data_IF_514198880757
#
_entry.id   IF_514198880757
#
_cell.length_a   1.000
_cell.length_b   1.000
_cell.length_c   1.000
_cell.angle_alpha   90.00
_cell.angle_beta   90.00
_cell.angle_gamma   90.00
#
_symmetry.space_group_name_H-M   'P 1'
#
loop_
_entity.id
_entity.type
_entity.pdbx_description
1 polymer ?
#
# COMPACT_ATOMS: atom_id res chain seq x y z
N UNK A 1 10.78 -19.85 -11.44
CA UNK A 1 11.91 -20.50 -11.41
C UNK A 1 11.68 -21.47 -12.82
N UNK A 2 10.86 -22.44 -12.99
CA UNK A 2 10.55 -22.34 -14.50
C UNK A 2 11.02 -22.03 -15.54
N UNK A 3 10.73 -20.65 -15.86
CA UNK A 3 11.23 -19.84 -16.88
C UNK A 3 13.21 -20.00 -16.63
N UNK A 4 13.46 -19.68 -15.52
CA UNK A 4 15.04 -19.35 -15.16
C UNK A 4 16.07 -20.32 -15.74
N UNK A 5 15.50 -21.67 -15.59
CA UNK A 5 15.66 -22.82 -16.21
C UNK A 5 15.90 -23.06 -17.75
N UNK A 6 15.13 -22.53 -18.32
CA UNK A 6 14.97 -22.43 -19.66
C UNK A 6 15.19 -21.62 -20.38
N UNK A 7 16.03 -20.29 -19.84
CA UNK A 7 16.52 -19.27 -20.12
C UNK A 7 17.13 -18.52 -19.45
N UNK A 8 18.88 -18.73 -19.08
CA UNK A 8 19.77 -18.80 -18.24
C UNK A 8 20.34 -17.09 -18.81
N UNK A 9 19.94 -16.25 -19.34
CA UNK A 9 20.43 -15.36 -19.44
C UNK A 9 19.18 -13.81 -19.38
N UNK A 10 18.30 -14.38 -19.15
CA UNK A 10 17.16 -13.41 -18.81
C UNK A 10 17.38 -12.55 -17.08
N UNK A 11 18.18 -11.15 -17.88
CA UNK A 11 18.32 -9.95 -17.15
C UNK A 11 16.98 -9.51 -16.38
N UNK A 12 15.77 -9.44 -17.01
CA UNK A 12 14.50 -9.11 -16.02
C UNK A 12 13.38 -10.19 -16.50
N UNK A 13 13.34 -10.69 -14.80
CA UNK A 13 12.34 -11.23 -14.38
C UNK A 13 10.83 -11.08 -14.90
N UNK A 14 10.63 -9.83 -15.21
CA UNK A 14 9.28 -9.11 -15.37
C UNK A 14 8.86 -9.53 -16.75
N UNK A 15 9.96 -9.88 -17.93
CA UNK A 15 10.04 -10.55 -19.08
C UNK A 15 9.79 -12.25 -19.53
N UNK A 16 10.21 -12.67 -18.16
CA UNK A 16 10.28 -13.93 -18.33
C UNK A 16 9.27 -15.09 -19.10
N UNK A 17 8.00 -14.44 -19.00
CA UNK A 17 6.57 -15.19 -19.28
C UNK A 17 6.72 -14.71 -20.68
N UNK A 18 6.89 -13.56 -21.57
CA UNK A 18 6.83 -13.31 -22.25
C UNK A 18 8.09 -14.14 -23.62
N UNK A 19 8.97 -13.72 -22.68
CA UNK A 19 10.54 -14.66 -23.25
C UNK A 19 10.27 -15.85 -23.68
N UNK A 20 9.72 -16.81 -22.24
CA UNK A 20 8.86 -18.11 -22.74
C UNK A 20 8.29 -18.80 -23.99
N UNK A 21 7.01 -17.36 -24.01
CA UNK A 21 6.43 -17.74 -25.22
C UNK A 21 6.68 -17.64 -26.58
N UNK A 22 7.46 -16.54 -26.47
CA UNK A 22 8.33 -16.41 -27.78
C UNK A 22 9.31 -17.32 -28.09
N UNK A 23 9.99 -17.98 -27.10
CA UNK A 23 10.78 -19.14 -27.50
C UNK A 23 9.78 -20.60 -27.94
N UNK A 24 8.92 -20.65 -27.42
CA UNK A 24 7.97 -21.87 -27.49
C UNK A 24 6.67 -21.89 -28.28
N UNK A 25 6.43 -20.48 -28.84
CA UNK A 25 5.48 -20.33 -29.70
C UNK A 25 6.11 -19.89 -31.22
N UNK A 26 4.70 -19.96 -32.48
CA UNK A 26 4.95 -19.01 -33.44
C UNK A 26 4.55 -17.15 -32.93
N UNK A 27 5.56 -16.67 -33.64
CA UNK A 27 5.44 -15.18 -33.33
C UNK A 27 3.93 -14.08 -33.55
N UNK A 28 2.56 -14.93 -34.28
CA UNK A 28 1.07 -14.45 -33.84
C UNK A 28 0.95 -14.94 -32.71
N UNK A 29 1.08 -15.78 -32.08
CA UNK A 29 1.04 -16.14 -30.93
C UNK A 29 1.57 -14.99 -29.59
N UNK A 30 2.58 -14.65 -29.60
CA UNK A 30 3.60 -13.70 -28.97
C UNK A 30 2.29 -12.49 -28.80
N UNK A 31 2.20 -11.85 -30.27
CA UNK A 31 1.06 -10.97 -29.98
C UNK A 31 0.21 -10.88 -29.66
N UNK A 32 -0.69 -12.16 -29.79
CA UNK A 32 -1.98 -12.31 -29.09
C UNK A 32 -1.67 -12.32 -27.36
N UNK A 33 -0.72 -12.77 -27.04
CA UNK A 33 -0.63 -13.29 -25.84
C UNK A 33 0.01 -11.57 -25.03
N UNK A 34 0.61 -10.61 -25.89
CA UNK A 34 1.45 -9.78 -25.05
C UNK A 34 -0.35 -8.48 -25.10
N UNK A 35 -1.08 -8.70 -25.98
CA UNK A 35 -2.13 -7.81 -26.26
C UNK A 35 -3.33 -8.31 -25.01
N UNK A 36 -3.25 -9.76 -24.56
CA UNK A 36 -4.23 -10.13 -23.77
C UNK A 36 -4.03 -9.34 -22.03
N UNK A 37 -2.53 -9.74 -22.19
CA UNK A 37 -1.31 -8.85 -21.16
C UNK A 37 -2.13 -7.61 -20.40
N UNK A 38 -1.48 -6.56 -21.92
CA UNK A 38 -1.65 -5.31 -22.53
C UNK A 38 -3.32 -4.82 -21.28
N UNK A 39 -4.07 -5.76 -21.92
CA UNK A 39 -5.78 -5.36 -21.66
C UNK A 39 -6.34 -5.44 -20.12
N UNK A 40 -5.39 -7.07 -20.04
CA UNK A 40 -5.33 -7.45 -18.43
C UNK A 40 -5.18 -6.45 -17.70
N UNK A 41 -4.32 -5.68 -17.55
CA UNK A 41 -3.33 -4.89 -17.13
C UNK A 41 -3.90 -3.32 -16.77
N UNK A 42 -4.63 -3.03 -17.88
CA UNK A 42 -5.52 -1.78 -18.27
C UNK A 42 -6.87 -1.90 -17.56
N UNK A 43 -7.38 -3.04 -17.39
CA UNK A 43 -8.68 -2.90 -16.93
C UNK A 43 -8.60 -2.62 -15.01
N UNK A 44 -7.39 -3.02 -14.22
CA UNK A 44 -7.15 -2.94 -12.83
C UNK A 44 -6.68 -1.25 -12.72
N UNK A 45 -5.62 -0.99 -13.67
CA UNK A 45 -5.34 0.24 -13.74
C UNK A 45 -6.51 1.32 -13.56
N UNK A 46 -7.67 1.57 -14.45
CA UNK A 46 -8.26 2.15 -15.07
C UNK A 46 -9.16 2.56 -13.87
N UNK A 47 -9.82 1.29 -12.57
CA UNK A 47 -10.37 1.01 -11.71
C UNK A 47 -9.27 1.76 -10.72
N UNK A 48 -8.41 1.20 -10.50
CA UNK A 48 -7.20 1.88 -9.07
C UNK A 48 -7.19 3.69 -9.23
N UNK A 49 -7.03 4.40 -10.43
CA UNK A 49 -7.12 5.30 -10.48
C UNK A 49 -8.51 6.47 -10.87
N UNK A 50 -9.53 5.51 -11.20
CA UNK A 50 -10.89 6.23 -10.73
C UNK A 50 -11.16 6.52 -9.12
N UNK A 51 -10.58 4.97 -8.39
CA UNK A 51 -11.34 5.50 -6.87
C UNK A 51 -10.26 6.33 -6.39
N UNK A 52 -8.55 6.36 -6.58
CA UNK A 52 -7.91 7.14 -6.16
C UNK A 52 -8.25 8.72 -6.54
N UNK A 53 -8.81 9.18 -7.89
CA UNK A 53 -9.31 10.64 -7.64
C UNK A 53 -11.04 10.85 -7.15
N UNK A 54 -11.74 9.53 -6.97
CA UNK A 54 -12.81 9.33 -6.04
C UNK A 54 -12.16 9.78 -4.70
N UNK A 55 -11.34 9.33 -4.19
CA UNK A 55 -10.91 9.61 -3.01
C UNK A 55 -10.59 10.77 -2.54
N UNK A 56 -9.82 11.28 -3.69
CA UNK A 56 -9.16 12.53 -3.21
C UNK A 56 -10.46 13.37 -3.43
N UNK A 57 -11.16 13.68 -4.30
CA UNK A 57 -12.04 14.84 -4.62
C UNK A 57 -13.43 14.47 -3.42
N UNK A 58 -13.92 13.53 -2.91
CA UNK A 58 -14.87 13.46 -1.68
C UNK A 58 -14.20 13.42 -0.14
N UNK A 59 -13.29 12.66 0.00
CA UNK A 59 -12.30 12.37 1.37
C UNK A 59 -11.42 13.67 1.72
N UNK A 60 -10.80 14.24 0.65
CA UNK A 60 -9.69 15.26 0.99
C UNK A 60 -10.22 16.67 0.46
N UNK A 61 -10.83 16.73 -0.79
CA UNK A 61 -11.42 18.11 -0.95
C UNK A 61 -13.19 18.15 -0.90
N UNK A 62 -13.90 17.38 -0.70
CA UNK A 62 -15.28 17.62 0.23
C UNK A 62 -15.25 17.89 1.47
N UNK A 63 -14.21 17.01 2.15
CA UNK A 63 -14.83 16.43 3.55
C UNK A 63 -13.65 17.75 4.29
N UNK A 64 -12.50 18.48 3.74
CA UNK A 64 -11.80 19.09 4.79
C UNK A 64 -11.45 20.49 4.14
N UNK A 65 -11.64 20.33 2.60
CA UNK A 65 -11.59 21.92 2.13
C UNK A 65 -13.29 22.42 1.98
N UNK A 66 -13.95 21.70 1.66
CA UNK A 66 -15.09 22.80 1.38
C UNK A 66 -16.48 21.61 1.16
N UNK A 67 -16.68 21.39 2.34
CA UNK A 67 -17.82 20.42 2.56
C UNK A 67 -19.21 20.79 2.39
N UNK A 68 -19.65 22.45 1.53
CA UNK A 68 -21.02 22.73 1.16
C UNK A 68 -20.25 22.34 -0.49
N UNK A 69 -19.73 21.86 -1.07
CA UNK A 69 -18.93 21.82 -2.53
C UNK A 69 -20.77 20.72 -3.17
N UNK A 70 -21.00 21.13 -3.96
CA UNK A 70 -22.24 20.48 -5.04
C UNK A 70 -21.54 19.12 -5.75
N UNK A 71 -22.47 18.06 -5.69
CA UNK A 71 -21.96 16.62 -5.93
C UNK A 71 -21.47 16.73 -7.73
N UNK A 72 -21.87 17.79 -8.50
CA UNK A 72 -21.96 18.54 -9.79
C UNK A 72 -20.30 19.07 -9.53
N UNK A 73 -19.59 19.95 -8.59
CA UNK A 73 -18.69 20.40 -9.02
C UNK A 73 -17.14 18.97 -8.61
N UNK A 74 -17.80 18.19 -7.39
CA UNK A 74 -16.82 16.95 -6.83
C UNK A 74 -16.74 16.51 -7.92
N UNK A 75 -17.60 16.02 -8.91
CA UNK A 75 -17.67 14.99 -9.97
C UNK A 75 -16.69 15.21 -11.01
N UNK A 76 -16.95 16.67 -11.27
CA UNK A 76 -15.66 17.60 -12.57
C UNK A 76 -14.32 17.35 -11.88
N UNK A 77 -14.06 17.92 -10.20
CA UNK A 77 -13.22 17.61 -10.19
C UNK A 77 -12.55 16.41 -10.17
N UNK A 78 -13.08 15.52 -9.49
CA UNK A 78 -12.81 13.92 -10.02
C UNK A 78 -12.18 13.45 -11.38
N UNK A 79 -12.97 14.18 -12.14
CA UNK A 79 -12.20 13.84 -13.84
C UNK A 79 -11.42 14.38 -14.09
N UNK A 80 -11.22 15.85 -13.23
CA UNK A 80 -9.58 16.69 -13.49
C UNK A 80 -8.82 15.78 -12.59
N UNK A 81 -8.86 15.19 -11.31
CA UNK A 81 -8.23 14.50 -11.10
C UNK A 81 -7.50 13.46 -11.33
N UNK A 82 -8.41 12.36 -12.11
CA UNK A 82 -8.24 11.52 -13.40
C UNK A 82 -6.79 11.57 -14.14
N UNK A 83 -7.48 12.54 -15.17
CA UNK A 83 -6.50 13.15 -15.84
C UNK A 83 -5.38 13.68 -15.36
N UNK A 84 -4.82 14.24 -14.19
CA UNK A 84 -3.53 14.90 -14.09
C UNK A 84 -2.86 13.53 -13.12
N UNK A 85 -3.73 12.28 -12.31
CA UNK A 85 -2.71 11.58 -11.82
C UNK A 85 -2.61 10.55 -12.75
N UNK A 86 -3.55 9.99 -13.92
CA UNK A 86 -2.61 9.69 -14.81
C UNK A 86 -1.61 9.94 -15.70
N UNK A 87 -1.63 11.60 -15.99
CA UNK A 87 0.02 12.04 -16.73
C UNK A 87 0.77 11.97 -16.01
N UNK A 88 0.86 11.98 -14.89
CA UNK A 88 1.70 11.96 -13.99
C UNK A 88 2.46 10.56 -13.39
N UNK A 89 1.44 9.31 -13.64
CA UNK A 89 1.54 7.99 -13.42
C UNK A 89 2.74 7.91 -15.25
N UNK A 90 2.00 8.32 -16.14
CA UNK A 90 2.14 8.42 -17.34
C UNK A 90 4.28 8.64 -17.83
N UNK A 91 3.85 10.04 -16.97
CA UNK A 91 5.73 10.76 -17.17
C UNK A 91 6.42 9.95 -16.00
N UNK A 92 6.12 9.40 -15.20
CA UNK A 92 6.66 8.48 -14.01
C UNK A 92 7.15 6.97 -14.64
N UNK A 93 6.04 6.56 -15.73
CA UNK A 93 5.88 5.17 -16.14
C UNK A 93 7.38 5.46 -17.56
N UNK A 94 7.37 6.74 -18.02
CA UNK A 94 8.02 7.05 -18.95
C UNK A 94 9.53 7.27 -18.97
N UNK A 95 9.99 7.99 -17.98
CA UNK A 95 10.98 8.91 -17.43
C UNK A 95 11.73 7.58 -16.26
N UNK A 96 11.11 7.56 -15.31
CA UNK A 96 11.72 6.86 -13.64
C UNK A 96 10.75 5.39 -13.32
N UNK A 97 10.84 4.61 -13.94
CA UNK A 97 9.92 3.71 -13.86
C UNK A 97 10.87 2.99 -13.07
N UNK A 98 11.97 2.70 -12.41
CA UNK A 98 11.99 2.36 -11.30
C UNK A 98 11.90 2.70 -10.06
N UNK A 99 11.75 4.13 -10.07
CA UNK A 99 11.29 5.04 -9.05
C UNK A 99 9.83 4.64 -8.45
N UNK A 100 9.14 4.50 -9.86
CA UNK A 100 7.52 4.39 -9.51
C UNK A 100 7.36 2.98 -8.87
N UNK A 101 8.37 1.57 -9.09
CA UNK A 101 8.06 1.08 -8.33
C UNK A 101 8.73 0.54 -7.07
N UNK A 102 9.30 1.59 -6.68
CA UNK A 102 9.94 1.70 -5.20
C UNK A 102 8.83 2.77 -4.49
N UNK A 103 7.96 3.67 -5.25
CA UNK A 103 7.10 4.53 -4.63
C UNK A 103 5.57 3.47 -4.65
N UNK A 104 5.99 2.30 -5.21
CA UNK A 104 4.39 1.38 -5.23
C UNK A 104 4.69 0.69 -3.95
N UNK A 105 6.18 0.32 -3.68
CA UNK A 105 6.59 -0.86 -2.88
C UNK A 105 6.02 0.27 -0.97
N UNK A 106 6.95 1.51 -1.34
CA UNK A 106 6.64 2.15 0.02
C UNK A 106 5.04 2.70 0.17
N UNK A 107 4.62 2.78 -0.95
CA UNK A 107 2.75 2.68 -0.05
C UNK A 107 2.10 1.25 0.18
N UNK A 108 2.96 0.46 -0.24
CA UNK A 108 2.06 -0.78 0.47
C UNK A 108 2.96 -1.34 1.99
N UNK A 109 4.23 -0.51 2.30
CA UNK A 109 4.76 -0.66 3.52
C UNK A 109 4.12 0.12 4.41
N UNK A 110 3.34 1.54 3.88
CA UNK A 110 2.50 2.00 4.77
C UNK A 110 0.62 1.48 5.17
N UNK A 111 0.50 0.98 3.79
CA UNK A 111 -0.90 0.39 4.32
C UNK A 111 -0.90 -0.81 4.83
N UNK A 112 -0.13 -1.72 4.90
CA UNK A 112 0.07 -2.68 6.11
C UNK A 112 0.08 -2.53 6.88
N UNK A 113 0.75 -1.01 7.55
CA UNK A 113 0.46 -0.79 8.68
C UNK A 113 -0.32 -0.80 9.47
N UNK A 114 -2.24 -0.36 9.06
CA UNK A 114 -3.39 -0.01 9.13
C UNK A 114 -3.18 -1.67 9.56
N UNK A 115 -3.18 -2.84 9.41
CA UNK A 115 -3.40 -4.04 9.51
C UNK A 115 -3.79 -4.30 11.03
N UNK A 116 -2.91 -4.15 11.69
CA UNK A 116 -3.03 -4.33 13.28
C UNK A 116 -4.50 -3.70 14.05
N UNK A 117 -4.65 -2.19 13.67
CA UNK A 117 -5.70 -1.62 13.94
C UNK A 117 -6.84 -2.31 13.32
N UNK A 118 -6.86 -2.66 12.34
CA UNK A 118 -8.14 -3.23 11.56
C UNK A 118 -8.30 -4.80 12.21
N UNK A 119 -7.30 -5.30 12.80
CA UNK A 119 -8.02 -6.83 13.52
C UNK A 119 -8.41 -6.77 15.05
N UNK A 120 -7.84 -5.75 15.29
CA UNK A 120 -7.83 -5.40 16.99
C UNK A 120 -9.43 -4.84 16.83
N UNK A 121 -9.50 -3.89 15.72
CA UNK A 121 -11.14 -3.12 15.44
C UNK A 121 -11.88 -4.06 15.27
N UNK A 122 -12.12 -5.38 14.80
CA UNK A 122 -12.48 -6.23 14.70
C UNK A 122 -12.88 -7.34 15.68
N UNK A 123 -11.98 -7.83 15.91
CA UNK A 123 -12.34 -9.50 17.07
C UNK A 123 -11.64 -8.54 18.01
N UNK A 124 -11.29 -7.85 18.57
CA UNK A 124 -11.11 -7.16 20.18
C UNK A 124 -11.58 -5.40 20.30
N UNK A 125 -12.81 -5.62 20.91
CA UNK A 125 -13.65 -4.45 21.31
C UNK A 125 -13.04 -3.99 22.51
N UNK A 126 -12.02 -4.35 22.98
CA UNK A 126 -11.52 -3.96 24.53
C UNK A 126 -10.18 -2.57 24.08
N UNK A 127 -9.81 -2.73 22.91
CA UNK A 127 -8.40 -2.21 22.58
C UNK A 127 -9.07 -0.68 22.38
N UNK A 128 -8.17 0.15 23.18
CA UNK A 128 -8.10 1.87 23.05
C UNK A 128 -7.97 1.89 21.87
N UNK A 129 -8.32 3.71 21.53
CA UNK A 129 -7.66 4.07 20.34
C UNK A 129 -6.26 4.55 20.03
N UNK A 130 -5.96 4.81 21.61
CA UNK A 130 -4.56 5.01 21.41
C UNK A 130 -3.63 4.49 21.62
N UNK A 131 -4.05 2.90 21.88
CA UNK A 131 -3.15 2.14 21.95
C UNK A 131 -3.15 1.88 20.61
N UNK A 132 -3.81 1.91 19.65
CA UNK A 132 -3.66 1.73 17.70
C UNK A 132 -2.75 2.97 17.36
N UNK A 133 -3.19 3.58 17.44
CA UNK A 133 -2.57 5.03 17.25
C UNK A 133 -0.99 5.20 17.43
N UNK A 134 -0.58 4.57 18.88
CA UNK A 134 0.60 4.86 19.36
C UNK A 134 1.16 3.66 18.44
N UNK A 135 0.77 2.24 18.32
CA UNK A 135 1.69 1.24 17.42
C UNK A 135 1.71 2.21 15.60
N UNK A 136 0.38 2.32 15.32
CA UNK A 136 0.38 2.98 13.97
C UNK A 136 1.73 3.61 13.49
N UNK A 137 2.02 5.04 14.44
CA UNK A 137 3.00 6.40 14.72
C UNK A 137 4.50 5.00 14.52
N UNK A 138 4.42 4.50 15.43
CA UNK A 138 6.18 3.91 15.60
C UNK A 138 6.02 2.73 14.37
N UNK A 139 5.53 2.15 13.86
CA UNK A 139 5.42 1.23 12.67
C UNK A 139 5.84 1.85 11.79
N UNK A 140 5.02 3.30 11.34
CA UNK A 140 5.54 3.83 10.02
C UNK A 140 6.55 4.89 10.19
N UNK A 141 6.83 5.06 11.56
CA UNK A 141 8.04 5.58 11.93
C UNK A 141 9.51 4.86 11.37
N UNK A 142 9.02 3.37 12.17
CA UNK A 142 10.55 2.65 11.52
C UNK A 142 10.49 2.27 10.05
N UNK A 143 9.39 2.12 9.57
CA UNK A 143 9.93 2.32 8.10
C UNK A 143 10.05 3.60 7.45
N UNK A 144 9.69 4.47 7.67
CA UNK A 144 10.87 5.89 7.00
C UNK A 144 11.84 5.73 7.29
N UNK A 145 12.04 5.32 8.41
CA UNK A 145 13.69 5.09 9.11
C UNK A 145 14.75 4.46 8.13
N UNK A 146 14.06 2.96 8.16
CA UNK A 146 14.47 2.02 7.37
C UNK A 146 14.61 2.50 5.69
N UNK A 147 13.72 3.51 5.09
CA UNK A 147 13.96 3.00 4.07
C UNK A 147 15.23 4.99 3.79
N UNK A 148 14.72 5.76 4.66
CA UNK A 148 15.49 7.06 4.39
C UNK A 148 17.09 6.70 5.05
N UNK A 149 16.99 5.81 6.07
CA UNK A 149 18.28 5.85 6.08
C UNK A 149 19.59 4.54 5.29
N UNK A 150 18.44 4.04 3.78
CA UNK A 150 18.94 2.91 3.17
C UNK A 150 19.23 1.49 3.58
N UNK A 151 18.72 1.29 4.47
CA UNK A 151 18.68 0.11 5.82
C UNK A 151 17.73 -1.05 5.34
N UNK A 152 16.86 -0.45 3.77
CA UNK A 152 16.18 -1.51 3.04
C UNK A 152 16.68 -2.72 2.20
N UNK A 153 16.69 -3.91 2.57
CA UNK A 153 15.83 -4.56 3.28
C UNK A 153 16.90 -4.90 4.89
N UNK A 154 16.04 -4.66 5.69
CA UNK A 154 16.66 -4.62 6.87
C UNK A 154 16.76 -6.49 7.29
N UNK A 155 17.82 -6.86 7.43
CA UNK A 155 17.89 -8.91 7.84
C UNK A 155 17.08 -9.47 6.66
N UNK A 156 17.26 -9.00 5.21
CA UNK A 156 16.79 -9.70 4.30
C UNK A 156 15.05 -9.79 4.88
N UNK A 157 14.57 -8.73 5.89
CA UNK A 157 13.23 -8.12 5.64
C UNK A 157 12.62 -7.08 5.04
N UNK A 158 12.15 -6.82 4.13
CA UNK A 158 11.39 -5.42 3.59
C UNK A 158 10.89 -4.69 5.09
N UNK A 159 11.04 -3.58 4.87
CA UNK A 159 11.14 -2.40 5.95
C UNK A 159 9.46 -2.22 6.19
N UNK A 160 8.77 -2.27 6.04
CA UNK A 160 7.23 -2.38 5.63
C UNK A 160 6.84 -3.96 6.95
N UNK A 161 7.70 -4.94 6.93
CA UNK A 161 7.55 -6.49 7.53
C UNK A 161 8.03 -5.56 9.02
N UNK A 162 9.39 -5.25 9.27
CA UNK A 162 9.53 -4.55 9.81
C UNK A 162 9.09 -3.94 11.04
N UNK A 163 8.56 -2.76 10.34
CA UNK A 163 7.84 -1.64 10.83
C UNK A 163 6.35 -2.40 11.35
N UNK A 164 5.98 -3.34 10.67
CA UNK A 164 4.50 -4.10 11.35
C UNK A 164 4.34 -5.01 12.14
N UNK A 165 6.02 -5.46 12.49
CA UNK A 165 6.38 -6.24 13.58
C UNK A 165 6.37 -5.29 14.83
N UNK A 166 6.77 -3.57 14.38
CA UNK A 166 6.97 -2.90 16.03
C UNK A 166 5.91 -2.29 16.49
N UNK A 167 4.81 -2.21 15.44
CA UNK A 167 3.55 -1.27 15.48
C UNK A 167 2.95 -2.75 15.97
N UNK A 168 2.62 -3.83 15.91
CA UNK A 168 2.31 -5.04 16.49
C UNK A 168 2.71 -4.85 18.23
N UNK A 169 3.79 -5.02 18.53
CA UNK A 169 4.33 -5.03 20.01
C UNK A 169 3.86 -3.31 20.23
N UNK A 170 4.09 -2.50 19.69
CA UNK A 170 3.59 -0.91 20.54
C UNK A 170 2.30 -1.26 20.89
N UNK A 171 1.51 -1.52 20.05
CA UNK A 171 0.21 -1.74 19.99
C UNK A 171 -0.36 -2.66 21.32
N UNK A 172 0.16 -4.17 21.42
CA UNK A 172 -0.11 -4.72 22.42
C UNK A 172 0.64 -4.58 23.80
N UNK A 173 1.63 -3.85 23.99
CA UNK A 173 2.43 -2.84 25.15
C UNK A 173 1.65 -2.30 25.55
N UNK A 174 1.15 -1.03 24.54
CA UNK A 174 0.33 -0.28 24.95
C UNK A 174 -1.35 -0.75 25.49
N UNK A 175 -2.08 -2.04 25.04
CA UNK A 175 -3.19 -1.98 25.58
C UNK A 175 -3.04 -2.59 27.27
N UNK A 176 -1.53 -3.82 27.26
CA UNK A 176 -1.30 -4.12 28.40
C UNK A 176 -1.29 -3.00 29.60
N UNK A 177 -0.61 -2.01 29.34
CA UNK A 177 -0.15 -0.67 30.09
C UNK A 177 -1.98 -0.09 30.60
N UNK A 178 -2.72 -0.08 29.72
CA UNK A 178 -3.77 0.36 29.98
C UNK A 178 -4.86 -0.66 30.60
N UNK A 179 -4.94 -1.91 30.35
CA UNK A 179 -5.38 -2.82 31.45
C UNK A 179 -5.09 -3.05 32.68
N UNK A 180 -3.51 -2.60 32.88
CA UNK A 180 -3.14 -2.56 34.60
C UNK A 180 -3.50 -1.41 35.62
N UNK A 181 -3.96 -0.36 34.63
CA UNK A 181 -4.31 1.17 35.24
C UNK A 181 -6.14 0.56 35.77
N UNK A 182 -7.01 0.38 35.06
CA UNK A 182 -8.66 0.07 35.15
C UNK A 182 -8.32 -0.88 36.19
N UNK A 183 -7.56 -1.79 36.03
CA UNK A 183 -7.55 -3.07 37.15
C UNK A 183 -7.26 -2.55 39.14
N UNK A 184 -6.30 -1.44 39.02
CA UNK A 184 -5.98 -0.82 39.92
C UNK A 184 -6.82 -0.06 40.09
N UNK A 185 -7.40 0.81 39.85
CA UNK A 185 -8.52 1.70 40.21
C UNK A 185 -9.96 1.01 41.08
N UNK A 186 -10.45 0.40 40.10
CA UNK A 186 -11.06 -0.37 40.63
C UNK A 186 -11.56 -1.28 42.06
N UNK A 187 -9.88 -1.63 42.39
CA UNK A 187 -9.20 -2.28 44.00
C UNK A 187 -9.41 -0.90 44.55
N UNK A 188 -9.08 0.55 44.11
CA UNK A 188 -8.67 1.20 44.87
C UNK A 188 -10.35 1.92 45.39
N UNK A 189 -11.09 1.81 44.78
CA UNK A 189 -12.61 2.06 44.70
C UNK A 189 -13.35 0.93 45.67
N UNK A 190 -13.13 -0.18 46.00
CA UNK A 190 -13.47 -1.05 46.52
C UNK A 190 -12.83 -1.07 48.04
N UNK A 191 -11.95 -0.66 48.81
CA UNK A 191 -11.69 -0.08 49.55
C UNK A 191 -11.92 1.19 50.65
#
# INVERSE_FOLDING_TARGET
>A
LTAVLVLPDLKNGDLAFLALVEKTYPSWFLGFVGAAGAVTAMVPASVLVLFASTLLSKNVYQSIINPRASEATVMRLSRMLLLIITGLALVFAIFFPNELVNLLILGYDGVCQFFPGVVFGLFWKKVRKESILAGLVAGLGVVMILILSGHDPFWGLNAGFVGLIVNLAVTLLAVSLNSRWSGREALAEAN
#
